data_IF_697696660286
#
_entry.id   IF_697696660286
#
_cell.length_a   1.000
_cell.length_b   1.000
_cell.length_c   1.000
_cell.angle_alpha   90.00
_cell.angle_beta   90.00
_cell.angle_gamma   90.00
#
_symmetry.space_group_name_H-M   'P 1'
#
loop_
_entity.id
_entity.type
_entity.pdbx_description
1 polymer ?
#
# COMPACT_ATOMS: atom_id res chain seq x y z
N UNK A 1 14.88 -54.39 -31.04
CA UNK A 1 14.77 -53.33 -31.28
C UNK A 1 13.45 -53.26 -30.52
N UNK A 2 12.70 -52.90 -29.21
CA UNK A 2 11.11 -52.57 -28.44
C UNK A 2 10.93 -51.20 -28.47
N UNK A 3 10.18 -50.43 -28.73
CA UNK A 3 9.96 -49.01 -28.73
C UNK A 3 9.39 -48.96 -27.01
N UNK A 4 9.59 -48.01 -26.30
CA UNK A 4 9.11 -47.76 -25.16
C UNK A 4 8.04 -46.47 -25.26
N UNK A 5 7.06 -46.41 -25.04
CA UNK A 5 5.96 -45.69 -25.24
C UNK A 5 6.25 -45.00 -23.79
N UNK A 6 6.48 -43.77 -23.73
CA UNK A 6 5.95 -42.98 -22.52
C UNK A 6 4.81 -42.21 -22.96
N UNK A 7 4.15 -42.46 -21.65
CA UNK A 7 2.77 -41.68 -21.22
C UNK A 7 2.98 -40.34 -20.98
N UNK A 8 2.53 -38.88 -22.00
CA UNK A 8 1.99 -38.18 -21.72
C UNK A 8 1.34 -37.51 -21.15
N UNK A 9 2.01 -36.89 -19.93
CA UNK A 9 1.16 -36.32 -19.34
C UNK A 9 0.59 -34.90 -19.66
N UNK A 10 -0.36 -34.69 -20.01
CA UNK A 10 -1.09 -33.17 -20.27
C UNK A 10 -2.34 -32.94 -19.35
N UNK A 11 -1.83 -32.39 -17.96
CA UNK A 11 -2.88 -31.88 -17.36
C UNK A 11 -2.81 -30.51 -18.02
N UNK A 12 -4.10 -29.88 -18.48
CA UNK A 12 -4.10 -28.45 -18.57
C UNK A 12 -4.77 -27.71 -17.10
N UNK A 13 -3.35 -26.82 -16.67
CA UNK A 13 -3.93 -26.12 -15.56
C UNK A 13 -4.78 -24.94 -16.22
N UNK A 14 -6.32 -24.84 -15.86
CA UNK A 14 -6.87 -23.58 -16.10
C UNK A 14 -6.68 -22.90 -14.91
N UNK A 15 -6.71 -22.15 -14.61
CA UNK A 15 -7.36 -21.36 -13.47
C UNK A 15 -8.53 -20.10 -14.41
N UNK A 16 -9.27 -20.86 -14.20
CA UNK A 16 -10.45 -19.29 -13.76
C UNK A 16 -10.86 -18.76 -12.41
N UNK A 17 -10.22 -17.63 -12.41
CA UNK A 17 -10.81 -16.54 -10.97
C UNK A 17 -11.98 -16.12 -11.52
N UNK A 18 -13.43 -17.44 -11.09
CA UNK A 18 -14.12 -16.04 -11.15
C UNK A 18 -14.52 -15.70 -9.61
N UNK A 19 -14.77 -14.14 -10.21
CA UNK A 19 -15.64 -13.21 -9.17
C UNK A 19 -16.90 -13.33 -9.28
N UNK A 20 -17.80 -14.08 -9.12
CA UNK A 20 -19.33 -13.89 -8.81
C UNK A 20 -19.59 -12.88 -7.68
N UNK A 21 -20.42 -12.05 -8.23
CA UNK A 21 -21.20 -10.91 -7.58
C UNK A 21 -22.65 -12.14 -6.95
N UNK A 22 -23.09 -12.01 -5.31
CA UNK A 22 -24.14 -12.66 -5.09
C UNK A 22 -24.23 -12.14 -3.96
N UNK A 23 -25.14 -10.84 -3.50
CA UNK A 23 -26.00 -10.24 -3.12
C UNK A 23 -26.85 -11.71 -2.22
N UNK A 24 -26.65 -11.17 -0.51
CA UNK A 24 -27.84 -12.60 0.30
C UNK A 24 -27.74 -11.13 1.41
N UNK A 25 -29.25 -10.82 1.77
CA UNK A 25 -29.51 -10.93 2.86
C UNK A 25 -29.25 -11.07 4.15
N UNK A 26 -28.81 -10.08 5.12
CA UNK A 26 -28.17 -10.90 7.00
C UNK A 26 -29.49 -9.98 7.15
N UNK A 27 -30.36 -11.54 8.04
CA UNK A 27 -31.46 -11.35 9.14
C UNK A 27 -30.53 -11.38 10.05
N UNK A 28 -30.53 -10.71 11.15
CA UNK A 28 -30.71 -10.88 12.67
C UNK A 28 -30.69 -11.89 13.25
N UNK A 29 -29.83 -12.10 14.25
CA UNK A 29 -30.88 -12.48 15.30
C UNK A 29 -30.04 -12.29 16.61
N UNK A 30 -30.40 -11.52 17.43
CA UNK A 30 -30.48 -10.96 18.68
C UNK A 30 -29.64 -11.98 19.53
N UNK A 31 -28.55 -11.40 20.66
CA UNK A 31 -28.50 -11.70 22.30
C UNK A 31 -28.00 -11.06 22.89
N UNK A 32 -29.25 -10.87 23.76
CA UNK A 32 -28.82 -10.63 24.97
C UNK A 32 -27.29 -10.97 26.21
N UNK A 33 -27.20 -9.86 26.65
CA UNK A 33 -26.01 -10.25 27.95
C UNK A 33 -26.52 -9.17 28.82
N UNK A 34 -27.27 -9.74 29.76
CA UNK A 34 -27.53 -9.37 30.97
C UNK A 34 -25.92 -8.79 31.92
N UNK A 35 -26.31 -7.70 32.33
CA UNK A 35 -25.25 -7.30 33.62
C UNK A 35 -26.02 -6.98 34.94
N UNK A 36 -26.40 -7.37 35.50
CA UNK A 36 -26.60 -6.48 36.62
C UNK A 36 -25.65 -5.89 37.46
N UNK A 37 -26.55 -4.70 38.22
CA UNK A 37 -26.33 -3.97 39.34
C UNK A 37 -24.93 -3.98 40.47
N UNK A 38 -24.39 -2.89 40.42
CA UNK A 38 -24.23 -2.17 42.40
C UNK A 38 -24.40 -0.93 41.89
N UNK A 39 -25.41 -0.14 42.92
CA UNK A 39 -25.61 0.72 43.80
C UNK A 39 -24.41 1.20 44.22
N UNK A 40 -24.07 2.96 44.93
CA UNK A 40 -25.45 3.67 45.22
C UNK A 40 -24.17 5.00 45.39
N UNK A 41 -25.06 6.18 45.48
CA UNK A 41 -23.75 6.87 45.70
C UNK A 41 -24.40 8.27 45.52
N UNK A 42 -25.68 8.77 46.04
CA UNK A 42 -26.52 10.11 46.04
C UNK A 42 -25.59 11.07 47.02
N UNK A 43 -25.71 12.19 46.82
CA UNK A 43 -25.60 13.87 47.39
C UNK A 43 -25.75 14.75 46.34
N UNK A 44 -26.74 15.61 46.74
CA UNK A 44 -27.31 16.79 45.98
C UNK A 44 -26.54 17.93 46.07
N UNK A 45 -25.85 18.92 45.38
CA UNK A 45 -26.71 20.00 45.55
C UNK A 45 -26.58 21.54 44.60
N UNK A 46 -27.85 21.50 44.27
CA UNK A 46 -27.60 23.54 43.68
C UNK A 46 -27.16 24.05 42.21
N UNK A 47 -28.31 24.11 41.49
CA UNK A 47 -28.43 25.16 40.64
C UNK A 47 -27.62 26.48 40.72
N UNK A 48 -26.86 26.81 40.02
CA UNK A 48 -26.82 28.11 39.48
C UNK A 48 -26.76 28.65 38.30
N UNK A 49 -28.07 29.17 37.28
CA UNK A 49 -27.92 29.75 35.96
C UNK A 49 -26.89 30.39 35.75
N UNK A 50 -26.73 29.79 34.66
CA UNK A 50 -26.26 30.23 33.18
C UNK A 50 -26.46 31.10 32.68
N UNK A 51 -25.90 32.33 33.45
CA UNK A 51 -25.62 33.64 32.60
C UNK A 51 -24.80 33.18 31.45
N UNK A 52 -25.01 33.82 30.42
CA UNK A 52 -24.70 33.80 28.85
C UNK A 52 -24.67 34.93 29.32
N UNK A 53 -22.78 35.20 29.55
CA UNK A 53 -21.59 36.20 28.89
C UNK A 53 -21.40 35.80 27.51
N UNK A 54 -22.75 36.16 26.57
CA UNK A 54 -21.66 36.34 25.25
C UNK A 54 -20.54 37.06 25.32
N UNK A 55 -19.48 36.81 25.28
CA UNK A 55 -18.60 36.77 24.78
C UNK A 55 -17.89 37.13 24.00
N UNK A 56 -18.50 38.82 23.21
CA UNK A 56 -18.72 39.45 21.82
C UNK A 56 -16.72 39.70 21.73
N UNK A 57 -15.92 38.69 22.05
CA UNK A 57 -14.57 39.02 21.16
C UNK A 57 -14.61 37.66 20.72
N UNK A 58 -15.25 36.64 20.30
CA UNK A 58 -14.83 35.47 19.72
C UNK A 58 -14.04 35.61 18.16
N UNK A 59 -12.89 35.71 18.25
CA UNK A 59 -11.32 36.19 17.20
C UNK A 59 -11.62 34.74 17.30
N UNK A 60 -12.20 34.27 16.26
CA UNK A 60 -12.24 32.48 15.02
C UNK A 60 -11.11 32.45 14.83
N UNK A 61 -10.23 31.73 16.04
CA UNK A 61 -8.91 31.08 15.56
C UNK A 61 -9.43 30.12 13.78
N UNK A 62 -8.02 30.92 13.23
CA UNK A 62 -8.12 30.68 11.67
C UNK A 62 -7.52 29.55 11.61
N UNK A 63 -8.48 28.53 11.00
CA UNK A 63 -8.57 27.11 10.70
C UNK A 63 -7.69 26.43 9.34
N UNK A 64 -6.83 25.90 9.35
CA UNK A 64 -6.25 25.25 7.95
C UNK A 64 -7.54 23.75 8.22
N UNK A 65 -8.02 23.65 6.65
CA UNK A 65 -9.09 22.54 6.31
C UNK A 65 -8.81 22.27 5.25
N UNK A 66 -9.05 21.03 4.94
CA UNK A 66 -8.95 19.97 3.76
C UNK A 66 -10.41 20.37 3.07
N UNK A 67 -10.49 20.00 2.00
CA UNK A 67 -11.78 20.35 1.21
C UNK A 67 -13.34 19.19 1.26
N UNK A 68 -12.79 18.42 2.47
CA UNK A 68 -13.85 17.58 2.96
C UNK A 68 -14.35 18.50 4.49
N UNK A 69 -13.62 19.23 4.92
CA UNK A 69 -13.88 20.22 6.10
C UNK A 69 -12.80 19.32 7.47
N UNK A 70 -12.29 18.73 7.16
CA UNK A 70 -11.55 18.06 8.40
C UNK A 70 -10.49 19.28 8.82
N UNK A 71 -9.57 19.74 9.54
CA UNK A 71 -8.68 20.26 10.37
C UNK A 71 -7.23 19.65 10.08
N UNK A 72 -6.75 20.31 9.04
CA UNK A 72 -5.09 19.89 8.42
C UNK A 72 -4.61 20.27 9.77
N UNK A 73 -3.78 18.84 10.38
CA UNK A 73 -3.18 19.26 11.69
C UNK A 73 -1.79 19.62 11.54
N UNK A 74 -1.06 20.17 12.47
CA UNK A 74 0.27 21.09 12.48
C UNK A 74 1.18 20.48 11.75
N UNK A 75 1.36 19.10 11.22
CA UNK A 75 2.39 18.50 9.90
C UNK A 75 1.36 17.46 9.45
N UNK A 76 1.74 17.78 8.18
CA UNK A 76 1.55 16.71 7.12
C UNK A 76 2.58 16.22 6.52
N UNK A 77 2.40 15.14 5.68
CA UNK A 77 3.10 14.43 4.49
C UNK A 77 2.78 14.72 3.10
N UNK A 78 3.65 15.19 2.43
CA UNK A 78 3.50 15.16 1.26
C UNK A 78 4.32 14.45 -0.10
N UNK A 79 4.06 13.75 -0.93
CA UNK A 79 5.35 13.06 -1.77
C UNK A 79 5.31 14.29 -3.13
N UNK A 80 6.86 14.70 -3.50
CA UNK A 80 7.00 15.36 -4.81
C UNK A 80 5.97 15.02 -6.08
N UNK A 81 5.52 16.29 -6.14
CA UNK A 81 4.76 16.54 -7.31
C UNK A 81 3.22 16.59 -6.83
N UNK A 82 3.48 16.35 -5.48
CA UNK A 82 1.55 16.20 -5.02
C UNK A 82 0.99 18.23 -4.85
N UNK A 83 -0.27 17.82 -5.33
CA UNK A 83 -1.15 19.35 -5.04
C UNK A 83 -2.30 19.32 -3.82
N UNK A 84 -2.28 19.62 -3.43
CA UNK A 84 -3.12 19.56 -2.03
C UNK A 84 -3.74 20.78 -1.87
N UNK A 85 -5.08 20.58 -2.82
CA UNK A 85 -6.00 21.72 -2.22
C UNK A 85 -6.68 22.08 -0.74
N UNK A 86 -6.93 23.22 -0.39
CA UNK A 86 -6.80 23.14 0.92
C UNK A 86 -7.51 24.81 1.33
N UNK A 87 -8.28 24.89 2.51
CA UNK A 87 -9.15 25.83 2.83
C UNK A 87 -8.69 26.17 4.31
N UNK A 88 -8.72 28.02 4.22
CA UNK A 88 -8.04 29.14 5.53
C UNK A 88 -9.85 29.53 5.63
N UNK A 89 -10.10 28.89 6.79
CA UNK A 89 -11.33 29.30 7.58
C UNK A 89 -11.08 30.53 8.52
N UNK A 90 -11.72 31.79 8.27
CA UNK A 90 -11.15 32.89 9.05
C UNK A 90 -10.81 33.96 8.04
N UNK A 91 -10.45 35.37 8.73
CA UNK A 91 -10.39 36.20 8.27
C UNK A 91 -9.04 36.70 9.14
N UNK A 92 -8.12 37.08 9.16
CA UNK A 92 -7.10 38.21 9.37
C UNK A 92 -7.88 39.22 10.37
N UNK A 93 -6.69 39.96 11.36
CA UNK A 93 -7.05 40.81 12.37
C UNK A 93 -7.54 42.35 11.34
N UNK A 94 -7.56 42.23 9.95
CA UNK A 94 -7.26 43.52 9.43
C UNK A 94 -8.69 43.20 8.78
N UNK A 95 -9.48 41.93 8.99
CA UNK A 95 -10.87 41.23 8.16
C UNK A 95 -10.55 40.89 6.49
N UNK A 96 -9.12 40.94 6.29
CA UNK A 96 -8.84 40.16 5.01
C UNK A 96 -8.19 38.88 5.17
N UNK A 97 -8.11 38.15 3.88
CA UNK A 97 -7.86 36.94 3.98
C UNK A 97 -5.76 36.79 3.97
N UNK A 98 -5.57 35.96 4.76
CA UNK A 98 -4.14 35.72 4.59
C UNK A 98 -3.06 35.16 4.14
N UNK A 99 -2.43 35.71 3.90
CA UNK A 99 -0.82 34.92 2.75
C UNK A 99 -0.18 33.84 3.55
N UNK A 100 -0.20 32.64 2.99
CA UNK A 100 0.90 32.17 2.88
C UNK A 100 1.55 31.51 2.56
N UNK A 101 2.64 31.44 3.40
CA UNK A 101 3.80 31.58 2.45
C UNK A 101 5.09 30.23 2.94
N UNK A 102 5.62 29.39 2.62
CA UNK A 102 6.48 28.44 2.71
C UNK A 102 8.23 28.88 2.46
N UNK A 103 8.90 28.45 3.84
CA UNK A 103 9.98 28.46 3.84
C UNK A 103 11.01 27.93 2.83
N UNK A 104 10.32 27.30 1.97
CA UNK A 104 11.28 26.34 1.21
C UNK A 104 10.84 26.44 -0.36
N UNK A 105 11.57 25.85 -1.15
CA UNK A 105 11.20 26.22 -2.27
C UNK A 105 10.58 25.48 -2.94
N UNK A 106 10.71 23.55 -2.47
CA UNK A 106 10.16 22.76 -3.14
C UNK A 106 8.72 22.73 -2.61
N UNK A 107 7.96 23.86 -1.59
CA UNK A 107 6.81 23.95 -1.50
C UNK A 107 6.19 25.45 -1.70
N UNK A 108 5.05 25.48 -2.30
CA UNK A 108 4.65 26.74 -2.61
C UNK A 108 2.98 26.68 -2.47
N UNK A 109 2.20 27.86 -2.11
CA UNK A 109 1.46 27.98 -1.68
C UNK A 109 0.91 29.06 -2.88
N UNK A 110 -0.23 28.55 -3.14
CA UNK A 110 -0.81 29.40 -4.80
C UNK A 110 -2.46 29.46 -4.26
N UNK A 111 -3.11 31.17 -4.58
CA UNK A 111 -4.16 30.70 -4.29
C UNK A 111 -4.99 30.35 -5.37
N UNK A 112 -6.32 29.81 -5.13
CA UNK A 112 -7.03 29.33 -6.01
C UNK A 112 -8.49 30.33 -6.45
N UNK A 113 -9.22 30.58 -5.07
CA UNK A 113 -10.13 31.87 -5.66
C UNK A 113 -9.28 32.35 -4.00
N UNK A 114 -9.31 34.00 -4.39
CA UNK A 114 -9.45 34.60 -2.75
C UNK A 114 -10.57 35.95 -3.48
N UNK A 115 -11.66 35.83 -2.84
CA UNK A 115 -12.64 36.49 -2.50
C UNK A 115 -12.74 37.13 -1.38
N UNK A 116 -12.62 38.31 -0.82
CA UNK A 116 -12.41 39.14 0.31
C UNK A 116 -14.08 39.19 1.15
N UNK A 117 -14.80 38.90 0.17
CA UNK A 117 -16.45 39.35 0.60
C UNK A 117 -16.17 37.81 1.76
N UNK A 118 -15.81 36.81 1.26
CA UNK A 118 -15.98 35.06 2.02
C UNK A 118 -14.80 35.24 2.96
N UNK A 119 -15.30 34.68 3.90
CA UNK A 119 -14.81 34.36 4.93
C UNK A 119 -13.89 32.95 4.87
N UNK A 120 -14.00 32.07 3.78
CA UNK A 120 -13.20 31.30 3.50
C UNK A 120 -12.43 31.78 2.62
N UNK A 121 -11.17 31.26 2.25
CA UNK A 121 -10.09 31.64 1.33
C UNK A 121 -9.76 30.21 0.62
N UNK A 122 -9.69 29.92 -0.55
CA UNK A 122 -8.89 28.71 -1.37
C UNK A 122 -7.50 28.94 -1.55
N UNK A 123 -7.27 28.02 -1.23
CA UNK A 123 -5.56 27.72 -1.89
C UNK A 123 -5.23 26.52 -2.19
N UNK A 124 -4.03 26.16 -3.05
CA UNK A 124 -3.67 24.89 -2.73
C UNK A 124 -2.11 24.84 -2.42
N UNK A 125 -1.30 23.92 -1.79
CA UNK A 125 -0.12 23.81 -1.72
C UNK A 125 0.81 23.18 -3.06
N UNK A 126 1.42 23.20 -3.83
CA UNK A 126 2.25 22.64 -4.61
C UNK A 126 3.41 21.98 -3.76
N UNK A 127 3.73 20.80 -4.12
CA UNK A 127 4.90 20.69 -4.02
C UNK A 127 6.06 20.10 -5.33
N UNK A 128 7.07 20.42 -5.30
CA UNK A 128 7.62 20.27 -6.57
C UNK A 128 8.34 19.23 -6.54
N UNK A 129 8.98 18.84 -7.65
CA UNK A 129 10.27 17.94 -8.01
C UNK A 129 11.31 18.61 -6.90
N UNK A 130 12.22 17.54 -5.91
CA UNK A 130 13.07 17.74 -4.83
C UNK A 130 14.02 16.36 -5.32
N UNK A 131 15.39 16.31 -5.91
CA UNK A 131 16.23 15.54 -6.50
C UNK A 131 16.08 14.00 -5.98
N UNK A 132 16.71 13.25 -6.57
CA UNK A 132 16.57 12.20 -5.72
C UNK A 132 17.02 11.40 -4.60
N UNK A 133 17.18 12.26 -3.21
CA UNK A 133 17.20 11.60 -2.19
C UNK A 133 15.95 12.71 -1.26
N UNK A 134 15.24 13.28 -1.36
CA UNK A 134 14.38 14.12 -0.98
C UNK A 134 13.90 13.55 -0.09
N UNK A 135 14.14 13.90 1.32
CA UNK A 135 13.48 14.21 2.56
C UNK A 135 13.56 15.45 2.41
N UNK A 136 12.90 16.86 2.77
CA UNK A 136 12.60 17.81 3.01
C UNK A 136 11.29 18.24 4.10
N UNK A 137 11.60 19.13 4.92
CA UNK A 137 11.03 19.85 5.43
C UNK A 137 10.73 21.09 5.01
N UNK A 138 9.44 21.66 5.10
CA UNK A 138 9.32 22.48 4.68
C UNK A 138 7.91 23.01 5.60
N UNK A 139 8.41 24.76 6.12
CA UNK A 139 7.25 25.30 6.85
C UNK A 139 6.52 25.97 6.23
N UNK A 140 5.18 26.27 6.49
CA UNK A 140 4.00 27.19 5.72
C UNK A 140 3.70 28.07 7.27
N UNK A 141 3.80 29.38 7.01
CA UNK A 141 3.06 30.46 8.07
C UNK A 141 2.31 31.35 7.37
N UNK A 142 1.16 31.87 7.60
CA UNK A 142 0.15 32.88 7.89
C UNK A 142 1.13 33.82 7.84
N UNK A 143 0.61 35.12 7.64
CA UNK A 143 1.09 36.37 7.02
C UNK A 143 -0.27 37.31 6.92
N UNK A 144 -0.24 38.51 8.13
CA UNK A 144 -1.23 39.44 7.42
C UNK A 144 -0.90 40.15 6.45
N UNK A 145 -1.21 40.56 5.28
CA UNK A 145 -1.45 41.18 4.08
C UNK A 145 -1.35 43.01 4.39
N UNK A 146 -0.75 44.07 4.20
CA UNK A 146 -1.08 45.23 4.13
C UNK A 146 -2.12 45.56 2.97
N UNK A 147 -2.50 47.09 2.71
CA UNK A 147 -3.01 47.21 1.93
C UNK A 147 -3.04 46.92 0.38
N UNK A 148 -1.96 46.91 0.11
CA UNK A 148 -1.69 46.23 -1.79
C UNK A 148 -1.58 44.71 -1.59
N UNK A 149 -1.54 43.51 -0.52
CA UNK A 149 -1.71 42.63 -0.42
C UNK A 149 0.17 42.05 -0.38
N UNK A 150 0.80 42.55 0.37
CA UNK A 150 2.04 42.23 0.30
C UNK A 150 2.13 41.97 1.96
N UNK A 151 2.66 40.57 2.15
CA UNK A 151 3.25 40.05 3.53
C UNK A 151 3.47 41.29 4.51
N UNK A 152 2.97 41.54 5.70
CA UNK A 152 3.51 42.46 6.54
C UNK A 152 3.95 41.83 7.98
N UNK A 153 3.10 41.12 8.46
CA UNK A 153 3.75 40.89 9.64
C UNK A 153 3.22 39.37 9.79
N UNK A 154 3.90 38.47 10.70
CA UNK A 154 3.33 36.93 10.55
C UNK A 154 2.33 36.81 11.93
N UNK A 155 1.07 36.00 11.65
CA UNK A 155 -0.05 35.87 12.25
C UNK A 155 -0.04 34.94 13.34
N UNK A 156 -0.08 35.25 14.55
CA UNK A 156 0.55 34.01 15.48
C UNK A 156 -0.44 33.31 16.19
N UNK A 157 -1.62 33.72 15.47
CA UNK A 157 -3.10 32.88 15.88
C UNK A 157 -3.33 31.59 14.87
N UNK A 158 -2.81 31.49 13.61
CA UNK A 158 -2.42 30.70 12.72
C UNK A 158 -1.60 29.74 13.18
N UNK A 159 -1.68 28.20 13.02
CA UNK A 159 -0.50 27.26 13.80
C UNK A 159 0.50 27.30 12.37
N UNK A 160 1.43 27.32 13.19
CA UNK A 160 2.74 26.72 11.43
C UNK A 160 2.47 25.45 10.98
N UNK A 161 2.29 25.15 9.87
CA UNK A 161 1.94 23.98 9.15
C UNK A 161 3.40 23.40 8.88
N UNK A 162 3.96 22.36 9.43
CA UNK A 162 5.25 21.36 8.70
C UNK A 162 4.86 20.54 7.50
N UNK A 163 5.08 20.72 6.45
CA UNK A 163 5.31 20.08 5.46
C UNK A 163 6.54 18.73 5.35
N UNK A 164 6.01 17.39 5.98
CA UNK A 164 7.63 16.29 5.66
C UNK A 164 7.01 16.31 3.90
N UNK A 165 8.16 16.35 2.70
CA UNK A 165 8.35 16.20 1.48
C UNK A 165 9.04 15.04 1.35
N UNK A 166 7.98 13.53 0.93
CA UNK A 166 8.81 12.80 0.54
C UNK A 166 9.00 12.99 -1.02
N UNK A 167 10.38 11.57 -1.51
CA UNK A 167 10.50 11.58 -2.83
C UNK A 167 9.37 10.47 -3.58
N UNK A 168 9.00 10.95 -4.92
CA UNK A 168 8.96 10.17 -5.39
C UNK A 168 9.06 8.49 -5.49
N UNK A 169 8.73 7.45 -5.16
CA UNK A 169 9.24 6.12 -5.05
C UNK A 169 8.43 5.56 -6.85
N UNK A 170 9.46 5.35 -7.36
CA UNK A 170 9.49 4.34 -8.74
C UNK A 170 9.84 2.88 -9.04
N UNK A 171 9.10 2.54 -9.96
CA UNK A 171 9.89 0.93 -9.74
C UNK A 171 11.12 0.89 -10.79
N UNK A 172 11.95 -0.02 -10.42
CA UNK A 172 13.05 -0.45 -11.53
C UNK A 172 13.00 -0.74 -13.22
N UNK A 173 13.40 -0.52 -13.74
CA UNK A 173 13.33 -1.08 -15.66
C UNK A 173 12.51 -2.15 -15.05
N UNK A 174 11.61 -2.51 -16.40
CA UNK A 174 10.98 -3.40 -16.58
C UNK A 174 11.99 -4.76 -17.19
N UNK A 175 12.82 -4.29 -17.66
CA UNK A 175 13.72 -5.18 -18.06
C UNK A 175 14.96 -5.95 -17.09
N UNK A 176 15.05 -5.41 -16.21
CA UNK A 176 15.40 -5.81 -14.99
C UNK A 176 15.11 -7.18 -14.59
N UNK A 177 15.75 -8.10 -14.07
CA UNK A 177 15.23 -9.17 -12.96
C UNK A 177 14.77 -8.55 -11.88
N UNK A 178 15.24 -7.68 -11.05
CA UNK A 178 14.77 -6.34 -9.81
C UNK A 178 13.37 -5.86 -10.11
N UNK A 179 12.84 -5.44 -11.41
CA UNK A 179 12.04 -4.82 -12.17
C UNK A 179 11.17 -6.03 -12.09
N UNK A 180 10.93 -6.99 -12.60
CA UNK A 180 10.39 -8.08 -12.87
C UNK A 180 9.99 -9.07 -11.66
N UNK A 181 10.83 -8.89 -10.51
CA UNK A 181 10.21 -9.21 -9.42
C UNK A 181 9.99 -8.49 -8.86
N UNK A 182 9.97 -7.04 -8.54
CA UNK A 182 9.07 -6.07 -7.43
C UNK A 182 7.33 -6.22 -7.83
N UNK A 183 7.50 -6.09 -9.48
CA UNK A 183 6.09 -6.33 -10.25
C UNK A 183 5.35 -7.33 -9.75
N UNK A 184 6.10 -9.03 -10.04
CA UNK A 184 4.98 -9.67 -9.28
C UNK A 184 5.19 -9.76 -8.11
N UNK A 185 6.03 -9.50 -6.89
CA UNK A 185 5.75 -9.39 -5.58
C UNK A 185 4.80 -8.65 -5.16
N UNK A 186 4.32 -7.31 -5.73
CA UNK A 186 3.04 -6.33 -6.10
C UNK A 186 1.55 -6.93 -6.02
N UNK A 187 1.63 -7.93 -7.95
CA UNK A 187 0.80 -8.12 -8.15
C UNK A 187 0.03 -9.79 -7.58
N UNK A 188 1.23 -10.21 -6.97
CA UNK A 188 1.21 -11.57 -6.36
C UNK A 188 0.22 -11.44 -4.85
N UNK A 189 0.92 -10.31 -3.87
CA UNK A 189 0.58 -9.96 -2.44
C UNK A 189 -0.84 -9.33 -2.81
N UNK A 190 -1.32 -9.57 -1.22
CA UNK A 190 -2.41 -8.42 -1.02
C UNK A 190 -2.23 -7.27 -0.48
N UNK A 191 -2.28 -6.16 -1.79
CA UNK A 191 -2.27 -4.45 -1.09
C UNK A 191 -2.63 -4.35 -0.05
N UNK A 192 -2.60 -3.10 0.55
CA UNK A 192 -3.05 -2.57 2.34
C UNK A 192 -4.65 -1.83 2.28
N UNK A 193 -5.39 -2.05 0.86
CA UNK A 193 -7.12 -2.20 1.05
C UNK A 193 -7.74 -3.43 1.00
N UNK A 194 -6.97 -4.35 0.48
CA UNK A 194 -7.41 -5.52 0.15
C UNK A 194 -7.67 -6.42 1.29
N UNK A 195 -9.39 -6.56 1.59
CA UNK A 195 -8.91 -7.48 3.43
C UNK A 195 -8.42 -8.50 3.77
N UNK A 196 -7.99 -8.88 2.60
CA UNK A 196 -6.99 -10.41 2.80
C UNK A 196 -5.26 -9.67 3.40
N UNK A 197 -5.32 -8.30 3.51
CA UNK A 197 -4.07 -7.28 3.26
C UNK A 197 -3.72 -7.82 5.35
N UNK A 198 -3.27 -8.31 5.74
CA UNK A 198 -3.23 -9.02 7.35
C UNK A 198 -1.98 -7.62 8.37
N UNK A 199 -0.96 -7.73 7.80
CA UNK A 199 0.20 -6.67 7.83
C UNK A 199 1.03 -6.47 7.10
N UNK A 200 2.24 -5.41 7.30
CA UNK A 200 3.10 -5.41 5.92
C UNK A 200 4.32 -6.49 6.30
N UNK A 201 4.41 -6.74 7.82
CA UNK A 201 5.12 -7.85 8.06
C UNK A 201 4.64 -9.50 7.76
N UNK A 202 3.75 -9.71 7.35
CA UNK A 202 3.13 -10.84 6.57
C UNK A 202 3.24 -11.02 5.26
N UNK A 203 2.81 -9.49 4.70
CA UNK A 203 3.04 -9.08 3.21
C UNK A 203 4.76 -9.64 3.00
N UNK A 204 5.55 -8.86 3.43
CA UNK A 204 6.99 -9.12 3.82
C UNK A 204 7.46 -10.64 3.74
N UNK A 205 7.08 -11.40 4.25
CA UNK A 205 7.20 -12.47 4.90
C UNK A 205 6.36 -13.29 3.37
N UNK A 206 5.88 -12.94 3.27
CA UNK A 206 5.01 -14.11 1.91
C UNK A 206 5.92 -13.55 0.75
N UNK A 207 6.01 -12.39 0.52
CA UNK A 207 7.06 -11.74 -0.94
C UNK A 207 8.14 -12.71 -0.76
N UNK A 208 9.00 -12.48 0.53
CA UNK A 208 10.59 -13.12 0.54
C UNK A 208 10.36 -14.93 0.14
N UNK A 209 8.98 -15.88 0.79
CA UNK A 209 8.48 -17.02 0.66
C UNK A 209 8.22 -17.15 -0.81
N UNK A 210 7.49 -16.18 -1.88
CA UNK A 210 8.02 -16.31 -3.22
C UNK A 210 8.85 -16.73 -3.65
N UNK A 211 10.09 -15.88 -3.46
CA UNK A 211 11.47 -15.55 -3.85
C UNK A 211 12.21 -17.29 -4.00
N UNK A 212 11.72 -17.58 -2.70
CA UNK A 212 12.15 -18.94 -1.87
C UNK A 212 11.43 -19.76 -2.94
N UNK A 213 10.53 -19.95 -2.89
CA UNK A 213 10.17 -21.06 -3.67
C UNK A 213 10.33 -21.00 -4.95
N UNK A 214 10.31 -19.82 -5.79
CA UNK A 214 11.06 -19.36 -7.37
C UNK A 214 12.42 -20.81 -7.31
N UNK A 215 13.13 -20.01 -6.33
CA UNK A 215 14.59 -20.56 -6.51
C UNK A 215 14.51 -22.03 -6.07
N UNK A 216 14.20 -22.82 -4.87
CA UNK A 216 13.60 -24.03 -4.90
C UNK A 216 13.14 -24.79 -6.24
N UNK A 217 12.15 -24.60 -7.22
CA UNK A 217 12.10 -24.59 -8.20
C UNK A 217 12.61 -25.16 -8.93
N UNK A 218 13.90 -23.95 -9.18
CA UNK A 218 14.97 -24.07 -10.26
C UNK A 218 15.83 -25.20 -9.58
N UNK A 219 16.18 -25.21 -8.41
CA UNK A 219 17.39 -26.06 -7.98
C UNK A 219 16.79 -27.43 -7.59
N UNK A 220 15.65 -27.72 -8.06
CA UNK A 220 14.74 -28.95 -7.84
C UNK A 220 14.82 -29.41 -9.51
N UNK A 221 14.60 -28.45 -10.53
CA UNK A 221 14.55 -28.39 -11.76
C UNK A 221 12.98 -28.05 -12.01
N UNK A 222 12.95 -26.81 -13.04
CA UNK A 222 11.53 -26.43 -13.29
C UNK A 222 10.72 -27.36 -14.12
N UNK A 223 11.43 -28.30 -14.30
CA UNK A 223 10.47 -29.04 -15.38
C UNK A 223 9.80 -30.11 -14.57
N UNK A 224 9.52 -30.06 -13.19
CA UNK A 224 8.95 -30.70 -12.49
C UNK A 224 7.89 -30.02 -12.12
N UNK A 225 7.50 -28.42 -13.07
CA UNK A 225 6.67 -27.82 -11.80
C UNK A 225 5.91 -26.98 -13.40
N UNK A 226 6.33 -27.87 -14.89
CA UNK A 226 5.63 -27.54 -15.87
C UNK A 226 5.90 -26.29 -16.41
N UNK A 227 7.03 -26.00 -16.02
CA UNK A 227 7.73 -24.61 -16.52
C UNK A 227 8.27 -24.64 -17.95
N UNK A 228 9.10 -25.83 -18.05
CA UNK A 228 10.35 -26.46 -19.28
C UNK A 228 11.13 -26.64 -19.17
N UNK A 229 11.76 -27.75 -19.83
CA UNK A 229 13.21 -28.39 -19.59
C UNK A 229 14.19 -27.29 -19.43
N UNK A 230 14.51 -26.25 -20.06
CA UNK A 230 15.51 -25.02 -20.59
C UNK A 230 15.12 -24.08 -19.46
N UNK A 231 14.36 -24.14 -18.92
CA UNK A 231 13.88 -23.07 -17.53
C UNK A 231 15.42 -23.03 -16.42
N UNK A 232 16.11 -22.02 -16.47
CA UNK A 232 16.93 -21.99 -15.74
C UNK A 232 17.90 -20.77 -14.35
N UNK A 233 16.43 -19.61 -15.36
CA UNK A 233 16.40 -18.43 -14.68
C UNK A 233 15.52 -17.93 -14.15
N UNK A 234 15.36 -16.85 -13.04
CA UNK A 234 13.83 -16.77 -12.22
C UNK A 234 13.40 -16.38 -13.49
N UNK A 235 13.55 -15.07 -14.38
CA UNK A 235 13.04 -14.70 -15.70
C UNK A 235 12.61 -15.45 -16.25
N UNK A 236 13.65 -16.44 -17.02
CA UNK A 236 12.17 -17.11 -17.51
C UNK A 236 11.25 -18.33 -16.78
N UNK A 237 11.99 -18.20 -15.45
CA UNK A 237 10.44 -19.01 -14.77
C UNK A 237 9.63 -18.59 -14.79
N UNK A 238 9.29 -16.96 -14.13
CA UNK A 238 8.07 -16.31 -14.09
C UNK A 238 7.39 -15.87 -15.47
N UNK A 239 7.93 -16.07 -16.43
CA UNK A 239 7.06 -16.10 -18.21
C UNK A 239 6.91 -16.98 -18.28
N UNK A 240 7.38 -18.41 -17.82
CA UNK A 240 6.64 -19.41 -18.29
C UNK A 240 5.39 -20.04 -17.84
N UNK A 241 4.91 -20.39 -19.02
CA UNK A 241 3.58 -20.86 -18.99
C UNK A 241 2.89 -21.15 -17.99
N UNK A 242 1.44 -20.46 -16.93
CA UNK A 242 1.27 -21.13 -15.66
C UNK A 242 1.47 -20.65 -14.76
N UNK A 243 2.65 -20.39 -14.83
CA UNK A 243 3.56 -20.41 -13.61
C UNK A 243 3.40 -18.45 -12.67
N UNK A 244 2.90 -17.81 -13.43
CA UNK A 244 2.71 -16.67 -12.49
C UNK A 244 1.85 -15.25 -13.30
N UNK A 245 0.58 -15.39 -12.92
CA UNK A 245 -0.72 -14.94 -13.77
C UNK A 245 -0.23 -13.56 -14.13
N UNK A 246 -0.22 -13.22 -15.66
CA UNK A 246 -0.13 -12.02 -16.65
C UNK A 246 1.08 -12.27 -16.79
N UNK A 247 2.11 -12.57 -16.55
CA UNK A 247 3.71 -12.84 -16.48
C UNK A 247 4.06 -13.21 -18.17
N UNK A 248 3.20 -14.32 -18.26
CA UNK A 248 4.02 -15.28 -19.90
C UNK A 248 4.39 -14.28 -21.04
N UNK A 249 4.02 -12.53 -21.03
CA UNK A 249 4.16 -12.04 -22.02
C UNK A 249 5.05 -10.64 -21.57
N UNK A 250 5.59 -10.94 -20.65
CA UNK A 250 6.41 -10.01 -20.18
C UNK A 250 7.77 -9.46 -20.66
N UNK A 251 8.11 -7.91 -20.89
CA UNK A 251 7.18 -7.00 -20.08
C UNK A 251 5.71 -6.62 -20.35
N UNK A 252 4.92 -7.27 -21.15
CA UNK A 252 3.20 -6.84 -21.09
C UNK A 252 2.62 -7.36 -19.99
N UNK A 253 2.44 -7.10 -19.09
CA UNK A 253 1.56 -7.59 -18.22
C UNK A 253 0.13 -7.84 -18.47
N UNK A 254 -0.29 -8.78 -17.94
CA UNK A 254 -1.65 -9.01 -17.59
C UNK A 254 -2.53 -7.63 -17.19
N UNK A 255 -3.72 -7.39 -17.63
CA UNK A 255 -4.73 -5.88 -17.48
C UNK A 255 -5.01 -6.21 -15.82
N UNK A 256 -5.34 -7.27 -15.49
CA UNK A 256 -5.26 -7.16 -13.65
C UNK A 256 -4.32 -6.92 -13.03
N UNK A 257 -3.13 -7.57 -13.06
CA UNK A 257 -1.83 -7.54 -12.67
C UNK A 257 -1.24 -6.12 -12.68
N UNK A 258 -1.74 -5.40 -13.91
CA UNK A 258 -0.83 -4.31 -14.12
C UNK A 258 -1.99 -2.85 -13.20
N UNK A 259 -3.38 -3.17 -13.40
CA UNK A 259 -4.15 -2.63 -12.34
C UNK A 259 -3.67 -2.53 -10.86
N UNK A 260 -3.68 -3.32 -10.34
CA UNK A 260 -2.48 -3.84 -9.08
C UNK A 260 -1.71 -2.73 -8.56
N UNK A 261 -0.40 -3.25 -9.86
CA UNK A 261 1.07 -2.60 -9.46
C UNK A 261 0.58 -1.18 -9.72
N UNK A 262 -0.28 -0.85 -10.72
CA UNK A 262 -0.54 0.95 -10.99
C UNK A 262 -1.01 1.57 -9.27
N UNK A 263 -2.11 0.38 -9.01
CA UNK A 263 -2.67 1.08 -7.60
C UNK A 263 -1.94 1.14 -6.50
N UNK A 264 -1.00 0.41 -6.28
CA UNK A 264 0.09 0.65 -5.40
C UNK A 264 0.68 1.74 -5.42
N UNK A 265 1.62 1.82 -6.72
CA UNK A 265 2.15 3.09 -7.15
C UNK A 265 1.92 3.97 -6.97
N UNK A 266 0.41 4.18 -7.54
CA UNK A 266 -0.24 5.86 -7.21
C UNK A 266 0.11 6.06 -6.15
N UNK A 267 -0.91 4.87 -4.89
CA UNK A 267 -0.84 5.43 -3.85
C UNK A 267 -0.18 5.89 -2.81
N UNK A 268 1.26 5.14 -3.21
CA UNK A 268 2.64 5.15 -2.19
C UNK A 268 3.30 7.05 -2.81
N UNK A 269 2.72 7.48 -3.76
CA UNK A 269 3.03 8.12 -4.51
C UNK A 269 1.70 9.42 -4.53
N UNK A 270 0.75 9.51 -4.04
CA UNK A 270 -0.19 10.37 -3.51
C UNK A 270 -0.06 10.80 -1.83
N UNK A 271 0.60 11.30 -1.53
CA UNK A 271 0.66 12.22 -0.24
C UNK A 271 -0.73 12.59 0.78
N UNK A 272 -1.44 12.64 -0.26
CA UNK A 272 -2.46 13.02 0.38
C UNK A 272 -3.66 11.19 0.79
N UNK A 273 -3.73 10.29 0.06
CA UNK A 273 -4.13 9.27 0.47
C UNK A 273 -4.24 8.81 1.60
N UNK A 274 -4.95 8.18 2.82
CA UNK A 274 -5.23 8.14 3.67
C UNK A 274 -4.39 7.18 4.20
N UNK A 275 -3.84 5.96 3.44
CA UNK A 275 -3.27 4.94 3.48
C UNK A 275 -1.72 5.01 2.88
N UNK A 276 -1.39 6.14 2.51
CA UNK A 276 -0.65 6.58 2.08
C UNK A 276 1.23 6.09 2.78
N UNK A 277 1.30 5.97 3.55
CA UNK A 277 2.36 5.70 4.59
C UNK A 277 2.30 3.98 4.35
N UNK A 278 1.49 3.37 4.69
CA UNK A 278 1.27 2.05 4.34
C UNK A 278 1.19 1.07 2.89
N UNK A 279 1.11 2.14 2.04
CA UNK A 279 1.51 1.70 0.56
C UNK A 279 2.99 2.10 -0.02
N UNK A 280 3.59 3.06 0.75
CA UNK A 280 4.90 3.20 0.78
C UNK A 280 5.62 2.20 1.44
N UNK A 281 5.54 1.53 2.77
CA UNK A 281 6.02 0.90 3.31
C UNK A 281 5.99 -0.43 2.36
N UNK A 282 5.08 -0.75 1.85
CA UNK A 282 4.31 -1.70 1.11
C UNK A 282 5.60 -1.72 -0.21
N UNK A 283 5.42 -0.82 -0.74
CA UNK A 283 6.07 -0.67 -2.38
C UNK A 283 7.53 -0.84 -1.76
N UNK A 284 8.49 -0.36 -0.74
CA UNK A 284 9.40 0.05 0.07
C UNK A 284 10.11 -1.29 0.33
N UNK A 285 8.84 -2.16 0.64
CA UNK A 285 9.36 -3.67 1.01
C UNK A 285 9.54 -4.73 -0.15
N UNK A 286 8.71 -4.09 -0.99
CA UNK A 286 8.69 -5.28 -2.05
C UNK A 286 9.80 -4.93 -2.95
N UNK A 287 10.30 -4.00 -3.03
CA UNK A 287 11.82 -3.21 -3.86
C UNK A 287 12.83 -3.84 -2.95
N UNK A 288 12.69 -3.91 -1.92
CA UNK A 288 13.55 -4.53 -0.74
C UNK A 288 13.72 -5.92 -0.83
N UNK A 289 12.44 -6.94 -1.23
CA UNK A 289 12.68 -8.03 -1.33
C UNK A 289 13.30 -8.26 -2.43
N UNK A 290 13.18 -7.15 -3.53
CA UNK A 290 13.10 -7.57 -5.12
C UNK A 290 14.74 -7.39 -5.77
N UNK A 291 15.26 -6.62 -4.80
CA UNK A 291 17.15 -6.33 -4.32
C UNK A 291 17.53 -7.54 -3.38
N UNK A 292 17.05 -7.89 -2.77
CA UNK A 292 17.78 -9.14 -1.79
C UNK A 292 18.27 -8.71 -0.61
N UNK A 293 17.90 -7.34 -0.68
CA UNK A 293 17.88 -6.80 0.83
C UNK A 293 17.33 -7.15 2.04
N UNK A 294 16.28 -7.64 1.21
CA UNK A 294 15.43 -8.38 2.72
C UNK A 294 15.62 -9.91 2.27
N UNK A 295 16.02 -10.43 2.64
CA UNK A 295 15.94 -12.28 2.22
C UNK A 295 15.43 -12.76 3.31
N UNK A 296 14.95 -14.14 3.28
CA UNK A 296 14.44 -15.27 3.80
C UNK A 296 15.01 -16.77 3.76
N UNK A 297 15.64 -17.29 4.84
CA UNK A 297 15.98 -18.82 4.36
C UNK A 297 14.62 -19.43 4.24
N UNK A 298 14.57 -20.46 3.54
CA UNK A 298 13.61 -21.24 3.70
C UNK A 298 12.81 -21.61 4.97
N UNK A 299 11.57 -21.53 5.40
CA UNK A 299 11.07 -22.46 6.44
C UNK A 299 10.75 -23.03 6.38
N UNK A 300 10.90 -24.34 5.32
CA UNK A 300 9.91 -25.25 5.30
C UNK A 300 11.04 -26.48 4.99
N UNK A 301 11.79 -27.72 6.00
CA UNK A 301 12.93 -28.77 5.63
C UNK A 301 12.81 -29.28 4.57
N UNK A 302 11.72 -29.54 3.97
CA UNK A 302 11.54 -30.38 2.78
C UNK A 302 11.26 -29.18 1.57
N UNK A 303 11.40 -28.03 1.99
CA UNK A 303 11.90 -26.96 1.14
C UNK A 303 9.46 -26.06 0.72
N UNK A 304 10.19 -25.01 0.36
CA UNK A 304 9.03 -24.67 -0.20
C UNK A 304 8.60 -24.45 -2.26
N UNK A 305 7.69 -25.05 -2.84
CA UNK A 305 7.48 -25.05 -3.92
C UNK A 305 6.39 -24.70 -4.88
N UNK A 306 5.25 -24.14 -3.80
CA UNK A 306 4.29 -23.39 -4.58
C UNK A 306 3.55 -22.11 -3.29
N UNK A 307 3.19 -21.56 -4.06
CA UNK A 307 1.77 -20.53 -3.15
C UNK A 307 0.65 -20.32 -4.13
N UNK A 308 -0.61 -19.92 -3.41
CA UNK A 308 -2.21 -19.88 -3.89
C UNK A 308 -2.76 -18.90 -2.93
N UNK A 309 -3.29 -17.69 -3.48
CA UNK A 309 -4.12 -16.98 -3.01
C UNK A 309 -4.76 -17.36 -1.92
N UNK A 310 -4.84 -17.43 -0.49
CA UNK A 310 -5.43 -18.16 0.62
C UNK A 310 -7.23 -18.50 0.06
N UNK A 311 -7.08 -19.90 0.16
CA UNK A 311 -8.69 -20.53 -0.17
C UNK A 311 -8.79 -20.74 -1.29
N UNK A 312 -8.13 -20.70 -2.09
CA UNK A 312 -7.83 -21.02 -3.59
C UNK A 312 -7.40 -22.86 -3.81
N UNK A 313 -8.04 -23.42 -4.72
CA UNK A 313 -7.76 -24.61 -4.79
C UNK A 313 -5.96 -25.24 -4.85
N UNK A 314 -5.75 -26.04 -4.06
CA UNK A 314 -4.64 -27.00 -3.93
C UNK A 314 -3.47 -26.63 -5.66
N UNK A 315 -2.44 -26.25 -5.78
CA UNK A 315 -1.78 -26.58 -6.64
C UNK A 315 -1.52 -28.38 -7.41
N UNK A 316 -2.30 -29.22 -6.55
CA UNK A 316 -2.34 -30.04 -6.97
C UNK A 316 -1.77 -31.52 -6.14
N UNK A 317 -1.73 -33.09 -6.03
CA UNK A 317 -2.29 -33.78 -5.51
C UNK A 317 -0.44 -33.88 -4.53
N UNK A 318 0.25 -33.54 -5.48
CA UNK A 318 1.69 -33.79 -4.83
C UNK A 318 1.96 -32.70 -3.60
N UNK A 319 1.21 -32.00 -3.63
CA UNK A 319 1.63 -30.77 -2.57
C UNK A 319 0.77 -30.96 -0.92
N UNK A 320 1.89 -30.33 -0.49
CA UNK A 320 0.97 -30.16 0.98
C UNK A 320 1.09 -28.88 1.66
N UNK A 321 0.07 -28.51 1.84
CA UNK A 321 -0.05 -27.16 2.34
C UNK A 321 1.33 -26.61 3.69
N UNK A 322 2.24 -25.53 3.63
CA UNK A 322 2.83 -25.91 4.74
C UNK A 322 2.34 -24.65 5.87
N UNK A 323 1.63 -23.66 5.51
CA UNK A 323 1.49 -22.23 6.38
C UNK A 323 0.93 -21.02 5.11
N UNK A 324 0.12 -20.42 5.64
CA UNK A 324 -0.69 -19.39 5.35
C UNK A 324 0.19 -18.09 5.61
N UNK A 325 0.43 -16.75 5.15
CA UNK A 325 0.98 -15.68 5.11
C UNK A 325 0.60 -14.65 4.03
N UNK A 326 0.02 -13.70 4.91
CA UNK A 326 -0.29 -12.63 3.77
C UNK A 326 -0.71 -12.81 2.75
N UNK A 327 -2.23 -13.78 3.16
CA UNK A 327 -3.22 -13.42 2.31
C UNK A 327 -2.78 -14.83 1.82
N UNK A 328 -1.63 -15.72 1.26
CA UNK A 328 -1.13 -16.67 0.91
C UNK A 328 -0.94 -18.05 1.00
N UNK A 329 -1.23 -19.17 0.52
CA UNK A 329 -1.57 -20.30 1.17
C UNK A 329 0.16 -20.87 0.55
N UNK A 330 1.24 -21.41 1.16
CA UNK A 330 2.46 -21.87 0.76
C UNK A 330 2.40 -23.31 1.11
N UNK A 331 3.76 -24.11 -0.18
CA UNK A 331 3.26 -25.40 -0.39
C UNK A 331 4.40 -26.11 -0.37
N UNK A 332 4.45 -26.96 0.40
CA UNK A 332 5.93 -28.35 0.46
C UNK A 332 5.53 -29.37 -0.65
N UNK A 333 6.36 -30.05 -1.16
CA UNK A 333 5.63 -31.61 -1.91
C UNK A 333 5.77 -32.77 -0.71
N UNK A 334 5.02 -33.61 -1.02
CA UNK A 334 5.12 -34.75 -1.32
C UNK A 334 6.62 -35.49 -0.98
N UNK A 335 6.55 -36.36 0.11
CA UNK A 335 8.26 -37.34 0.31
C UNK A 335 8.06 -38.12 -0.45
N UNK A 336 7.28 -38.73 -1.40
CA UNK A 336 7.11 -39.59 -2.02
C UNK A 336 7.58 -39.07 -3.46
N UNK A 337 7.18 -37.66 -3.76
CA UNK A 337 7.64 -37.01 -5.17
C UNK A 337 9.51 -36.33 -4.84
N UNK A 338 9.61 -35.83 -3.76
CA UNK A 338 10.87 -35.58 -3.54
C UNK A 338 11.65 -36.70 -3.98
N UNK A 339 11.65 -37.75 -3.50
CA UNK A 339 12.81 -39.17 -3.56
C UNK A 339 12.86 -39.54 -4.83
N UNK A 340 11.62 -39.63 -5.72
CA UNK A 340 11.16 -39.67 -7.07
C UNK A 340 12.45 -38.48 -7.97
N UNK A 341 12.11 -37.74 -7.47
CA UNK A 341 12.50 -36.23 -8.43
C UNK A 341 14.38 -36.41 -7.72
N UNK A 342 14.83 -36.56 -6.61
CA UNK A 342 16.00 -36.69 -6.28
C UNK A 342 16.56 -37.86 -7.07
N UNK A 343 16.35 -39.08 -7.45
CA UNK A 343 16.75 -40.43 -7.63
C UNK A 343 16.97 -39.91 -9.28
N UNK A 344 15.87 -39.56 -10.14
CA UNK A 344 16.25 -39.23 -11.36
C UNK A 344 17.69 -37.77 -11.95
N UNK A 345 17.51 -37.03 -10.76
CA UNK A 345 18.74 -36.42 -10.54
C UNK A 345 19.99 -37.14 -10.59
N UNK A 346 19.81 -37.72 -10.05
CA UNK A 346 21.62 -38.97 -9.74
C UNK A 346 21.61 -39.91 -11.04
N UNK A 347 20.64 -39.98 -11.11
CA UNK A 347 20.80 -41.12 -12.58
C UNK A 347 21.30 -40.63 -13.71
N UNK A 348 21.14 -39.82 -14.04
CA UNK A 348 21.95 -38.31 -15.00
C UNK A 348 23.16 -38.11 -14.74
N UNK A 349 24.10 -38.14 -13.31
CA UNK A 349 25.35 -37.73 -14.03
C UNK A 349 25.79 -39.17 -14.19
#
# INVERSE_FOLDING_TARGET
MKGLNSPGFTGRFNVFCGWGCAGGEAKGEEREASISELSDGYLESRSTQWGSTIDRRGFHLTKLLRNDGSVIGAQITLVAGDLLPFKVSGLGPDRRHLILMSDHPAAKVMPVSVNHRDVEQRLTLKVSGCGVSCHQIAHVEAYVSDERGHPLSRDLDTPRLTVQILPRLELPPAVTETGMLARMLISENAGPENTRFVSLDEAREAMQWMVVVLRNRLKLGASHFAAGRDVSTLEALIKAPNQVDGFEKYPSIGSLQQRLIDKVIKNANDGTHRLNKQYRDYLETALAVARSELWSADPCPTGLYAWRTNEAKSPGNNFVQFATKGGQDFYTLTNDFISKAQSRAEGRR
#
